data_IF_194384092057
#
_entry.id   IF_194384092057
#
_cell.length_a   1.000
_cell.length_b   1.000
_cell.length_c   1.000
_cell.angle_alpha   90.00
_cell.angle_beta   90.00
_cell.angle_gamma   90.00
#
_symmetry.space_group_name_H-M   'P 1'
#
loop_
_entity.id
_entity.type
_entity.pdbx_description
1 polymer ?
#
# COMPACT_ATOMS: atom_id res chain seq x y z
N UNK A 1 -9.26 -18.53 40.10
CA UNK A 1 -9.60 -17.80 41.69
C UNK A 1 -9.31 -16.17 41.57
N UNK A 2 -10.82 -15.74 41.86
CA UNK A 2 -11.33 -14.74 42.11
C UNK A 2 -11.35 -14.06 43.08
N UNK A 3 -11.30 -12.83 43.27
CA UNK A 3 -12.55 -12.30 44.12
C UNK A 3 -13.70 -10.95 43.34
N UNK A 4 -14.29 -10.55 42.66
CA UNK A 4 -15.73 -11.04 43.77
C UNK A 4 -16.21 -9.62 44.65
N UNK A 5 -17.37 -8.77 44.23
CA UNK A 5 -18.31 -7.81 45.54
C UNK A 5 -17.43 -6.77 45.52
N UNK A 6 -18.38 -5.25 45.58
CA UNK A 6 -19.37 -5.38 44.80
C UNK A 6 -20.11 -4.20 45.41
N UNK A 7 -21.58 -3.21 44.67
CA UNK A 7 -21.30 -1.81 44.78
C UNK A 7 -22.56 -1.63 45.51
N UNK A 8 -22.60 -0.85 46.45
CA UNK A 8 -24.23 0.13 46.66
C UNK A 8 -23.60 1.58 46.76
N UNK A 9 -24.50 2.74 46.70
CA UNK A 9 -25.14 3.79 46.33
C UNK A 9 -25.85 4.23 47.91
N UNK A 10 -25.66 5.25 48.48
CA UNK A 10 -26.13 6.32 49.56
C UNK A 10 -25.70 7.83 49.42
N UNK A 11 -25.81 8.55 49.48
CA UNK A 11 -26.03 9.65 50.17
C UNK A 11 -27.57 10.35 50.87
N UNK A 12 -27.38 11.13 51.91
CA UNK A 12 -26.21 12.53 52.00
C UNK A 12 -26.60 13.18 53.17
N UNK A 13 -25.73 14.33 53.46
CA UNK A 13 -26.32 15.18 54.53
C UNK A 13 -25.55 15.68 55.66
N UNK A 14 -24.91 16.81 56.15
CA UNK A 14 -24.89 17.75 56.87
C UNK A 14 -24.09 18.12 57.93
N UNK A 15 -22.96 19.03 58.57
CA UNK A 15 -23.03 19.63 59.69
C UNK A 15 -21.32 20.02 59.92
N UNK A 16 -21.68 21.06 59.64
CA UNK A 16 -20.66 22.08 60.64
C UNK A 16 -19.24 22.21 60.00
N UNK A 17 -18.92 23.29 59.88
CA UNK A 17 -18.12 24.44 60.42
C UNK A 17 -16.66 24.52 61.38
N UNK A 18 -15.38 24.53 60.85
CA UNK A 18 -14.95 25.40 61.55
C UNK A 18 -13.27 25.74 61.21
N UNK A 19 -12.46 27.08 61.01
CA UNK A 19 -11.13 27.96 61.05
C UNK A 19 -9.56 27.12 60.91
N UNK A 20 -9.15 27.87 60.02
CA UNK A 20 -7.62 28.43 59.89
C UNK A 20 -6.68 27.40 59.79
N UNK A 21 -5.73 28.04 58.52
CA UNK A 21 -4.24 27.39 58.64
C UNK A 21 -3.98 26.96 56.75
N UNK A 22 -2.33 27.50 56.90
CA UNK A 22 -1.95 27.69 55.26
C UNK A 22 -0.97 26.36 54.61
N UNK A 23 -1.20 26.24 53.42
CA UNK A 23 -0.06 25.97 52.68
C UNK A 23 0.51 24.39 52.46
N UNK A 24 -0.31 23.94 51.41
CA UNK A 24 0.68 22.58 51.59
C UNK A 24 0.59 22.37 49.89
N UNK A 25 1.57 22.09 48.88
CA UNK A 25 1.95 22.47 47.68
C UNK A 25 1.36 21.25 46.72
N UNK A 26 -0.27 21.14 46.09
CA UNK A 26 -0.72 20.06 45.43
C UNK A 26 0.05 20.06 44.23
N UNK A 27 1.12 19.05 44.61
CA UNK A 27 1.44 17.97 42.89
C UNK A 27 0.82 18.10 41.87
N UNK A 28 0.80 18.63 40.99
CA UNK A 28 -0.34 18.58 39.42
C UNK A 28 0.31 16.88 38.87
N UNK A 29 -1.13 16.02 39.13
CA UNK A 29 -0.70 14.97 38.03
C UNK A 29 -0.65 15.33 36.51
N UNK A 30 0.51 14.33 36.12
CA UNK A 30 0.77 14.72 34.44
C UNK A 30 -0.48 14.39 33.57
N UNK A 31 -0.99 15.76 33.51
CA UNK A 31 -1.86 16.21 32.15
C UNK A 31 -1.77 14.89 30.92
N UNK A 32 -2.54 13.87 31.14
CA UNK A 32 -2.72 12.72 30.44
C UNK A 32 -3.19 13.24 29.02
N UNK A 33 -2.52 13.97 27.85
CA UNK A 33 -2.73 14.72 26.54
C UNK A 33 -3.39 13.41 25.66
N UNK A 34 -2.91 12.05 25.80
CA UNK A 34 -3.45 11.14 25.11
C UNK A 34 -4.81 10.85 24.77
N UNK A 35 -5.32 11.00 23.79
CA UNK A 35 -6.85 10.81 23.28
C UNK A 35 -7.28 9.29 23.63
N UNK A 36 -8.47 9.04 24.80
CA UNK A 36 -8.34 8.00 25.15
C UNK A 36 -9.02 7.50 23.46
N UNK A 37 -8.54 5.73 23.52
CA UNK A 37 -8.26 4.65 22.66
C UNK A 37 -9.64 4.13 22.07
N UNK A 38 -10.23 4.72 20.94
CA UNK A 38 -11.26 3.90 20.74
C UNK A 38 -11.04 3.51 19.01
N UNK A 39 -11.32 2.03 19.06
CA UNK A 39 -11.33 1.46 17.51
C UNK A 39 -11.84 2.76 15.98
N UNK A 40 -12.85 3.72 16.55
CA UNK A 40 -13.46 4.47 15.44
C UNK A 40 -12.16 6.05 15.13
N UNK A 41 -11.83 6.37 16.47
CA UNK A 41 -10.58 7.03 16.31
C UNK A 41 -9.09 7.00 16.11
N UNK A 42 -8.54 5.73 16.17
CA UNK A 42 -7.72 5.10 15.24
C UNK A 42 -8.35 3.74 14.63
N UNK A 43 -9.10 4.62 13.58
CA UNK A 43 -9.55 3.72 12.23
C UNK A 43 -9.55 2.81 12.05
N UNK A 44 -9.93 1.65 13.14
CA UNK A 44 -9.43 -0.05 13.03
C UNK A 44 -10.36 -0.88 13.19
N UNK A 45 -11.80 -0.12 12.58
CA UNK A 45 -12.55 -0.61 13.03
C UNK A 45 -12.91 -1.38 11.24
N UNK A 46 -13.42 -2.59 11.76
CA UNK A 46 -13.73 -3.76 10.50
C UNK A 46 -14.43 -3.07 9.07
N UNK A 47 -13.75 -2.66 8.00
CA UNK A 47 -13.63 -2.14 7.00
C UNK A 47 -13.79 -3.30 5.96
N UNK A 48 -14.80 -3.48 5.28
CA UNK A 48 -14.82 -4.19 3.86
C UNK A 48 -14.12 -2.96 3.34
N UNK A 49 -13.09 -3.62 2.81
CA UNK A 49 -12.05 -3.28 1.65
C UNK A 49 -12.01 -4.39 0.46
N UNK A 50 -12.90 -3.85 -0.64
CA UNK A 50 -13.32 -4.46 -1.62
C UNK A 50 -12.16 -4.43 -2.90
N UNK A 51 -10.95 -5.21 -2.74
CA UNK A 51 -10.16 -5.20 -3.95
C UNK A 51 -11.16 -5.90 -5.45
N UNK A 52 -11.25 -4.91 -6.15
CA UNK A 52 -11.83 -5.65 -7.36
C UNK A 52 -10.81 -5.89 -8.13
N UNK A 53 -10.48 -7.29 -7.81
CA UNK A 53 -10.05 -8.12 -8.94
C UNK A 53 -11.09 -8.66 -9.66
N UNK A 54 -10.14 -8.89 -11.15
CA UNK A 54 -10.88 -9.63 -12.39
C UNK A 54 -12.05 -11.10 -12.16
N UNK A 55 -11.75 -11.61 -11.05
CA UNK A 55 -12.27 -12.46 -10.83
C UNK A 55 -13.70 -12.58 -9.59
N UNK A 56 -13.66 -11.49 -8.83
CA UNK A 56 -14.71 -11.22 -8.43
C UNK A 56 -15.74 -10.81 -8.82
N UNK A 57 -15.36 -9.60 -10.01
CA UNK A 57 -16.54 -9.08 -10.63
C UNK A 57 -17.22 -9.81 -11.70
N UNK A 58 -16.65 -10.82 -11.83
CA UNK A 58 -17.20 -12.20 -12.52
C UNK A 58 -18.42 -12.55 -12.37
N UNK A 59 -18.48 -13.34 -11.27
CA UNK A 59 -19.88 -13.51 -10.37
C UNK A 59 -21.33 -12.14 -9.92
N UNK A 60 -20.54 -11.18 -10.04
CA UNK A 60 -21.08 -9.63 -9.91
C UNK A 60 -22.05 -9.21 -10.72
N UNK A 61 -20.84 -9.24 -11.99
CA UNK A 61 -21.87 -8.66 -13.14
C UNK A 61 -22.89 -9.76 -13.82
N UNK A 62 -22.44 -11.06 -13.62
CA UNK A 62 -23.74 -12.22 -14.18
C UNK A 62 -25.03 -11.86 -12.99
N UNK A 63 -24.75 -11.77 -11.98
CA UNK A 63 -26.19 -11.69 -10.87
C UNK A 63 -26.78 -10.04 -11.06
N UNK A 64 -25.76 -8.97 -11.17
CA UNK A 64 -26.69 -7.86 -12.35
C UNK A 64 -27.10 -8.09 -13.39
N UNK A 65 -26.70 -8.74 -14.04
CA UNK A 65 -27.53 -8.73 -14.88
C UNK A 65 -28.71 -9.87 -15.50
N UNK A 66 -28.86 -10.64 -14.25
CA UNK A 66 -30.48 -10.97 -14.30
C UNK A 66 -31.15 -10.42 -13.19
N UNK A 67 -30.91 -9.90 -12.51
CA UNK A 67 -31.44 -8.89 -11.47
C UNK A 67 -32.12 -7.99 -12.62
N UNK A 68 -31.40 -7.40 -13.32
CA UNK A 68 -31.64 -6.45 -14.25
C UNK A 68 -32.95 -6.62 -15.49
N UNK A 69 -32.52 -7.82 -15.94
CA UNK A 69 -33.12 -8.21 -16.93
C UNK A 69 -34.68 -8.59 -16.27
N UNK A 70 -34.84 -9.16 -15.33
CA UNK A 70 -36.43 -9.33 -14.46
C UNK A 70 -36.99 -8.50 -14.18
N UNK A 71 -36.34 -7.43 -13.93
CA UNK A 71 -36.62 -5.59 -13.80
C UNK A 71 -37.04 -4.86 -14.94
N UNK A 72 -36.48 -5.37 -15.96
CA UNK A 72 -36.44 -4.51 -17.62
C UNK A 72 -37.51 -5.83 -18.40
N UNK A 73 -38.09 -6.73 -18.37
CA UNK A 73 -39.02 -6.83 -18.53
C UNK A 73 -40.14 -7.23 -17.70
N UNK A 74 -40.04 -7.13 -16.68
CA UNK A 74 -41.77 -7.02 -15.66
C UNK A 74 -41.82 -5.24 -15.79
N UNK A 75 -41.07 -4.62 -16.21
CA UNK A 75 -41.38 -2.90 -16.49
C UNK A 75 -41.69 -2.80 -17.74
N UNK A 76 -41.33 -3.12 -18.57
CA UNK A 76 -41.18 -2.96 -20.30
C UNK A 76 -43.28 -3.85 -20.59
N UNK A 77 -43.22 -4.98 -19.72
CA UNK A 77 -45.00 -4.94 -20.31
C UNK A 77 -45.64 -4.52 -19.78
N UNK A 78 -45.71 -3.40 -18.58
CA UNK A 78 -46.87 -2.85 -18.12
C UNK A 78 -47.11 -1.36 -18.87
N UNK A 79 -45.38 -0.58 -20.11
CA UNK A 79 -45.79 0.87 -20.32
C UNK A 79 -46.31 0.83 -22.42
N UNK A 80 -46.58 -1.27 -22.75
CA UNK A 80 -46.89 -0.50 -24.16
C UNK A 80 -48.22 -0.22 -24.37
N UNK A 81 -49.57 -0.39 -22.95
CA UNK A 81 -50.37 0.66 -22.46
C UNK A 81 -50.91 1.56 -22.18
N UNK A 82 -50.12 2.80 -22.29
CA UNK A 82 -50.34 4.01 -22.09
C UNK A 82 -49.71 5.02 -22.56
N UNK A 83 -50.46 5.72 -23.85
CA UNK A 83 -50.42 6.70 -25.00
C UNK A 83 -50.45 8.22 -23.91
N UNK A 84 -49.50 8.85 -24.67
CA UNK A 84 -49.60 10.56 -23.57
C UNK A 84 -48.31 10.70 -23.00
N UNK A 85 -47.42 11.36 -22.74
CA UNK A 85 -46.41 12.18 -22.08
C UNK A 85 -44.92 11.83 -21.67
N UNK A 86 -44.34 12.38 -22.68
CA UNK A 86 -42.85 12.75 -21.58
C UNK A 86 -42.18 11.44 -20.94
N UNK A 87 -41.73 10.06 -21.68
CA UNK A 87 -40.94 9.33 -21.06
C UNK A 87 -39.95 9.63 -21.77
N UNK A 88 -39.27 9.82 -22.01
CA UNK A 88 -37.89 10.06 -22.38
C UNK A 88 -36.68 9.10 -22.01
N UNK A 89 -36.61 8.94 -20.66
CA UNK A 89 -36.00 8.10 -19.74
C UNK A 89 -35.73 6.73 -20.24
N UNK A 90 -36.24 5.88 -20.66
CA UNK A 90 -36.73 4.65 -20.93
C UNK A 90 -35.56 4.37 -22.22
N UNK A 91 -35.75 5.43 -23.47
CA UNK A 91 -35.13 5.01 -25.15
C UNK A 91 -33.66 5.34 -24.88
N UNK A 92 -33.53 6.49 -24.20
CA UNK A 92 -32.17 6.96 -23.76
C UNK A 92 -31.56 5.43 -22.83
N UNK A 93 -31.43 5.01 -21.65
CA UNK A 93 -31.18 4.32 -21.52
C UNK A 93 -30.93 3.25 -22.16
N UNK A 94 -31.74 2.55 -23.01
CA UNK A 94 -31.16 1.51 -23.54
C UNK A 94 -30.57 1.96 -24.67
N UNK A 95 -30.51 3.32 -24.72
CA UNK A 95 -29.55 3.53 -26.15
C UNK A 95 -27.87 3.34 -25.72
N UNK A 96 -27.98 4.08 -24.19
CA UNK A 96 -27.00 3.96 -23.51
C UNK A 96 -26.28 2.61 -23.27
N UNK A 97 -27.14 1.50 -23.03
CA UNK A 97 -26.83 0.26 -22.41
C UNK A 97 -26.26 -0.37 -24.01
N UNK A 98 -27.03 -0.43 -25.06
CA UNK A 98 -26.21 -0.74 -26.47
C UNK A 98 -25.27 -0.28 -26.90
N UNK A 99 -24.44 1.00 -26.41
CA UNK A 99 -23.50 1.84 -26.79
C UNK A 99 -22.40 1.52 -25.49
N UNK A 100 -22.94 0.60 -24.42
CA UNK A 100 -21.86 -0.06 -23.03
C UNK A 100 -21.30 -1.36 -23.80
N UNK A 101 -22.26 -1.82 -24.01
CA UNK A 101 -22.38 -3.99 -24.13
C UNK A 101 -20.49 -3.53 -25.32
N UNK A 102 -20.65 -3.20 -26.82
CA UNK A 102 -19.43 -3.81 -27.38
C UNK A 102 -18.45 -3.14 -26.41
N UNK A 103 -18.44 -1.35 -26.36
CA UNK A 103 -16.85 -1.64 -25.32
C UNK A 103 -16.55 -2.05 -24.14
N UNK A 104 -17.57 -2.50 -23.51
CA UNK A 104 -17.59 -4.10 -22.10
C UNK A 104 -16.91 -5.39 -22.65
N UNK A 105 -17.63 -5.49 -23.81
CA UNK A 105 -17.26 -6.89 -24.71
C UNK A 105 -15.53 -6.37 -24.99
N UNK A 106 -15.06 -4.85 -25.68
CA UNK A 106 -13.94 -4.77 -26.23
C UNK A 106 -13.11 -4.59 -24.51
N UNK A 107 -13.59 -4.12 -24.07
CA UNK A 107 -12.55 -4.45 -22.26
C UNK A 107 -12.16 -5.85 -22.11
N UNK A 108 -13.47 -6.91 -21.99
CA UNK A 108 -13.35 -7.80 -21.80
C UNK A 108 -12.33 -8.92 -22.34
N UNK A 109 -12.52 -8.74 -23.53
CA UNK A 109 -11.39 -9.17 -24.42
C UNK A 109 -10.24 -9.00 -24.12
N UNK A 110 -9.88 -7.77 -23.99
CA UNK A 110 -8.31 -6.69 -23.96
C UNK A 110 -8.00 -7.04 -22.93
N UNK A 111 -8.46 -7.45 -21.62
CA UNK A 111 -8.74 -7.86 -20.58
C UNK A 111 -8.00 -9.26 -20.30
N UNK A 112 -8.85 -10.14 -21.16
CA UNK A 112 -8.24 -11.59 -21.28
C UNK A 112 -7.32 -12.03 -22.04
N UNK A 113 -6.02 -11.46 -22.64
CA UNK A 113 -4.87 -11.15 -23.38
C UNK A 113 -3.77 -11.02 -22.71
N UNK A 114 -4.07 -10.23 -21.46
CA UNK A 114 -2.83 -10.21 -20.39
C UNK A 114 -2.75 -11.82 -20.04
N UNK A 115 -2.00 -12.00 -20.11
CA UNK A 115 -1.04 -13.33 -19.85
C UNK A 115 0.46 -12.71 -18.38
N UNK A 116 -0.27 -13.14 -17.10
CA UNK A 116 0.17 -13.17 -15.61
C UNK A 116 1.27 -13.79 -14.91
N UNK A 117 2.39 -14.39 -14.43
CA UNK A 117 2.48 -15.23 -13.80
C UNK A 117 2.92 -14.38 -12.37
N UNK A 118 2.14 -15.24 -11.36
CA UNK A 118 2.64 -14.80 -9.79
C UNK A 118 3.15 -16.05 -9.43
N UNK A 119 4.11 -14.85 -8.56
CA UNK A 119 4.87 -16.27 -7.42
C UNK A 119 5.06 -15.59 -6.24
N UNK A 120 5.27 -16.15 -5.19
CA UNK A 120 5.20 -15.93 -3.86
C UNK A 120 6.50 -16.43 -3.61
N UNK A 121 7.26 -15.70 -2.78
CA UNK A 121 8.61 -16.22 -2.55
C UNK A 121 8.87 -15.98 -1.30
N UNK A 122 8.06 -15.48 0.08
CA UNK A 122 8.50 -15.01 1.07
C UNK A 122 8.59 -16.04 2.09
N UNK A 123 8.36 -17.10 1.95
CA UNK A 123 8.71 -18.16 2.79
C UNK A 123 9.47 -19.17 1.98
N UNK A 124 9.70 -19.58 0.90
CA UNK A 124 10.78 -20.18 -0.05
C UNK A 124 12.10 -20.28 0.26
N UNK A 125 12.16 -18.44 -0.05
CA UNK A 125 13.69 -17.88 0.54
C UNK A 125 13.92 -17.98 1.92
N UNK A 126 13.50 -18.58 2.56
CA UNK A 126 14.01 -18.40 4.53
C UNK A 126 14.32 -19.75 4.34
N UNK A 127 15.45 -19.93 5.28
CA UNK A 127 15.66 -21.15 5.83
C UNK A 127 14.48 -21.97 6.69
N UNK A 128 14.45 -23.24 6.42
CA UNK A 128 13.01 -23.79 7.37
C UNK A 128 13.70 -23.86 9.19
N UNK A 129 15.35 -23.79 9.21
CA UNK A 129 15.58 -23.21 10.46
C UNK A 129 15.13 -22.26 11.49
N UNK A 130 14.96 -21.13 10.47
CA UNK A 130 14.61 -19.17 10.39
C UNK A 130 13.52 -19.24 10.30
N UNK A 131 12.46 -20.04 9.89
CA UNK A 131 10.68 -19.46 9.21
C UNK A 131 10.18 -18.83 10.55
N UNK A 132 10.40 -19.21 11.41
CA UNK A 132 9.86 -18.37 12.87
C UNK A 132 10.42 -17.19 13.31
N UNK A 133 11.79 -16.97 12.52
CA UNK A 133 12.61 -15.90 13.47
C UNK A 133 12.99 -15.22 11.94
N UNK A 134 11.99 -14.70 10.77
CA UNK A 134 11.94 -14.13 9.57
C UNK A 134 13.15 -12.79 9.96
N UNK A 135 12.56 -12.07 10.66
CA UNK A 135 13.41 -10.69 10.96
C UNK A 135 14.81 -10.47 11.16
N UNK A 136 15.18 -11.79 12.12
CA UNK A 136 17.03 -12.04 12.41
C UNK A 136 17.68 -11.87 10.95
N UNK A 137 16.69 -13.74 10.50
CA UNK A 137 17.28 -13.47 9.02
C UNK A 137 17.29 -12.64 8.22
N UNK A 138 16.29 -11.85 7.97
CA UNK A 138 16.78 -10.86 7.21
C UNK A 138 17.66 -9.54 7.92
N UNK A 139 17.93 -9.82 9.00
CA UNK A 139 18.84 -8.45 9.76
C UNK A 139 20.37 -9.12 9.55
N UNK A 140 20.68 -10.52 9.57
CA UNK A 140 21.99 -10.92 9.73
C UNK A 140 22.74 -10.88 8.56
N UNK A 141 23.41 -9.95 8.57
CA UNK A 141 24.61 -9.57 7.15
C UNK A 141 25.06 -10.98 6.89
N UNK A 142 25.64 -11.53 8.03
CA UNK A 142 26.69 -12.38 7.68
C UNK A 142 26.25 -14.03 6.84
N UNK A 143 24.64 -14.06 6.91
CA UNK A 143 23.55 -14.87 5.96
C UNK A 143 23.85 -14.77 4.72
N UNK A 144 23.81 -15.36 3.53
CA UNK A 144 23.88 -15.25 2.53
C UNK A 144 22.30 -14.77 2.04
N UNK A 145 21.52 -14.53 0.86
CA UNK A 145 19.77 -14.56 0.84
C UNK A 145 19.58 -14.71 -0.49
N UNK A 146 20.89 -14.65 -1.26
CA UNK A 146 20.57 -15.68 -2.79
C UNK A 146 19.37 -16.61 -2.47
N UNK A 147 18.58 -16.34 -3.01
CA UNK A 147 17.59 -17.32 -3.48
C UNK A 147 17.02 -17.58 -5.25
N UNK A 148 17.12 -19.19 -5.50
CA UNK A 148 17.15 -19.20 -6.82
C UNK A 148 15.99 -20.04 -7.25
N UNK A 149 15.25 -19.58 -8.10
CA UNK A 149 13.51 -20.32 -7.95
C UNK A 149 13.24 -20.31 -9.20
N UNK A 150 12.83 -21.43 -9.31
CA UNK A 150 12.28 -22.49 -10.82
C UNK A 150 11.38 -21.90 -11.19
N UNK A 151 10.70 -20.99 -12.06
CA UNK A 151 9.50 -20.52 -12.30
C UNK A 151 8.79 -20.97 -13.59
N UNK A 152 7.94 -21.92 -13.63
CA UNK A 152 7.82 -22.46 -15.01
C UNK A 152 6.52 -21.37 -15.33
N UNK A 153 6.64 -21.18 -16.57
CA UNK A 153 6.44 -20.01 -17.68
C UNK A 153 4.91 -21.04 -18.58
N UNK A 154 3.65 -21.48 -18.64
CA UNK A 154 2.98 -22.69 -19.11
C UNK A 154 3.12 -21.92 -20.54
N UNK A 155 2.90 -20.82 -21.25
CA UNK A 155 2.57 -19.78 -22.25
C UNK A 155 3.69 -18.84 -22.38
N UNK A 156 4.04 -19.20 -23.92
CA UNK A 156 4.91 -17.93 -24.43
C UNK A 156 4.32 -16.45 -24.09
N UNK A 157 5.00 -15.54 -23.66
CA UNK A 157 4.69 -14.14 -23.21
C UNK A 157 5.24 -12.94 -24.86
N UNK A 158 4.44 -12.88 -24.76
CA UNK A 158 4.53 -11.83 -25.62
C UNK A 158 5.04 -10.31 -25.62
N UNK A 159 5.89 -10.09 -26.31
CA UNK A 159 6.38 -8.34 -25.48
C UNK A 159 5.89 -7.31 -25.42
N UNK A 160 5.52 -6.12 -24.83
CA UNK A 160 7.03 -6.13 -23.85
C UNK A 160 6.38 -6.80 -22.54
N UNK A 161 7.49 -7.45 -21.92
CA UNK A 161 7.22 -7.87 -20.55
C UNK A 161 7.35 -6.92 -19.62
N UNK A 162 6.54 -6.81 -18.33
CA UNK A 162 6.58 -6.02 -17.22
C UNK A 162 6.79 -6.97 -15.83
N UNK A 163 7.41 -6.56 -14.72
CA UNK A 163 7.87 -7.19 -14.01
C UNK A 163 7.64 -6.50 -12.93
N UNK A 164 6.83 -6.76 -11.81
CA UNK A 164 6.20 -6.47 -10.64
C UNK A 164 6.79 -7.07 -9.76
N UNK A 165 7.06 -6.22 -8.60
CA UNK A 165 6.90 -7.20 -7.17
C UNK A 165 5.31 -6.66 -6.27
N UNK A 166 5.00 -7.21 -5.50
CA UNK A 166 4.12 -7.40 -4.34
C UNK A 166 4.04 -7.13 -3.20
N UNK A 167 3.85 -6.43 -2.35
CA UNK A 167 3.74 -6.44 -1.07
C UNK A 167 2.40 -6.88 -0.37
N UNK A 168 2.66 -7.73 0.54
CA UNK A 168 1.65 -7.80 1.52
C UNK A 168 1.49 -7.27 2.55
N UNK A 169 0.16 -7.03 3.39
CA UNK A 169 0.55 -5.96 4.58
C UNK A 169 1.23 -5.14 4.59
N UNK A 170 1.71 -4.31 3.61
CA UNK A 170 2.23 -2.89 3.97
C UNK A 170 1.46 -1.52 3.23
N UNK A 171 1.16 -0.55 4.68
CA UNK A 171 0.06 0.47 4.57
C UNK A 171 0.54 1.73 4.04
N UNK A 172 1.08 1.47 2.76
CA UNK A 172 1.62 2.89 2.00
C UNK A 172 0.43 4.25 2.35
N UNK A 173 -0.87 3.84 2.31
CA UNK A 173 -1.90 4.84 2.68
C UNK A 173 -1.81 5.32 3.69
N UNK A 174 -1.15 5.06 5.12
CA UNK A 174 -1.41 5.80 6.31
C UNK A 174 -1.29 6.70 6.25
N UNK A 175 -2.23 7.85 6.52
CA UNK A 175 -1.85 9.17 6.23
C UNK A 175 0.10 10.05 7.13
N UNK A 176 0.08 9.33 7.95
CA UNK A 176 1.45 9.62 8.59
C UNK A 176 2.79 9.06 7.30
N UNK A 177 2.43 7.60 6.83
CA UNK A 177 3.38 7.40 6.01
C UNK A 177 3.49 8.34 4.61
N UNK A 178 2.04 8.19 4.43
CA UNK A 178 1.96 9.03 2.94
C UNK A 178 2.36 10.32 2.39
N UNK A 179 2.45 10.93 3.81
CA UNK A 179 2.83 12.48 3.97
C UNK A 179 4.19 12.59 4.28
N UNK A 180 4.94 11.35 4.75
CA UNK A 180 6.32 11.52 5.06
C UNK A 180 7.63 11.81 4.03
N UNK A 181 7.62 12.94 3.36
CA UNK A 181 8.23 13.15 2.51
C UNK A 181 8.47 15.03 2.31
N UNK A 182 9.89 15.06 1.69
CA UNK A 182 9.54 16.54 1.76
C UNK A 182 10.10 16.66 0.00
N UNK A 183 9.02 17.55 -0.80
CA UNK A 183 8.80 17.93 -1.94
C UNK A 183 10.20 18.64 -2.26
N UNK A 184 10.10 20.27 -2.20
CA UNK A 184 11.05 20.91 -2.21
C UNK A 184 12.32 20.38 -1.83
N UNK A 185 12.79 19.56 -0.66
CA UNK A 185 14.26 18.96 -1.08
C UNK A 185 14.39 17.95 -1.76
N UNK A 186 13.69 17.40 -2.61
CA UNK A 186 13.73 16.35 -3.51
C UNK A 186 13.27 17.20 -4.87
N UNK A 187 13.44 18.17 -5.11
CA UNK A 187 13.22 18.90 -6.42
C UNK A 187 14.45 20.00 -6.66
N UNK A 188 15.03 20.87 -5.24
CA UNK A 188 16.33 22.09 -5.71
C UNK A 188 16.79 21.38 -4.63
N UNK A 189 18.28 21.31 -4.84
CA UNK A 189 19.18 21.34 -4.31
C UNK A 189 19.34 21.89 -3.03
N UNK A 190 18.86 23.50 -2.80
CA UNK A 190 19.12 24.53 -2.12
C UNK A 190 18.09 23.77 -0.77
N UNK A 191 16.93 23.45 -1.59
CA UNK A 191 16.31 22.67 0.33
C UNK A 191 17.03 21.75 0.91
N UNK A 192 17.72 20.83 -0.24
CA UNK A 192 18.62 19.86 1.36
C UNK A 192 19.29 20.36 2.28
N UNK A 193 19.27 21.25 2.49
CA UNK A 193 19.81 22.09 3.85
C UNK A 193 18.42 22.25 4.64
N UNK A 194 17.84 22.75 4.52
CA UNK A 194 16.50 23.34 4.80
C UNK A 194 16.32 22.43 6.03
N UNK A 195 16.23 22.83 7.22
CA UNK A 195 15.93 22.41 8.61
C UNK A 195 14.66 22.34 8.86
N UNK A 196 13.46 22.67 8.16
CA UNK A 196 11.96 23.02 7.78
C UNK A 196 11.59 21.21 7.24
N UNK A 197 12.08 20.31 7.45
CA UNK A 197 11.62 19.26 7.34
C UNK A 197 10.46 18.30 8.70
N UNK A 198 9.85 18.94 8.61
CA UNK A 198 8.96 18.32 9.93
C UNK A 198 8.17 17.29 9.64
N UNK A 199 7.58 17.06 8.64
CA UNK A 199 6.70 16.12 8.12
C UNK A 199 7.59 14.72 7.97
N UNK A 200 8.83 15.08 7.46
CA UNK A 200 9.94 13.77 7.29
C UNK A 200 10.13 12.91 8.47
N UNK A 201 9.73 13.68 9.90
CA UNK A 201 9.73 12.26 11.05
C UNK A 201 9.15 11.34 11.01
N UNK A 202 9.51 10.09 12.09
CA UNK A 202 10.75 10.54 12.66
C UNK A 202 12.10 10.48 11.92
N UNK A 203 12.10 10.54 10.48
CA UNK A 203 13.47 9.76 9.78
C UNK A 203 13.77 11.36 8.90
N UNK A 204 13.62 12.18 9.72
CA UNK A 204 14.04 13.59 9.16
C UNK A 204 15.63 13.87 9.22
N UNK A 205 16.26 13.71 10.33
CA UNK A 205 17.85 13.95 10.54
C UNK A 205 18.76 12.62 11.04
N UNK A 206 19.65 12.77 10.16
CA UNK A 206 21.15 12.07 11.21
C UNK A 206 21.03 11.90 12.14
N UNK A 207 22.05 11.57 12.89
CA UNK A 207 23.11 11.70 13.93
C UNK A 207 23.48 13.08 13.96
N UNK A 208 23.11 14.09 15.62
CA UNK A 208 23.57 15.19 15.35
C UNK A 208 22.71 16.22 14.98
N UNK A 209 21.48 15.73 14.57
CA UNK A 209 20.73 16.66 13.56
C UNK A 209 20.39 16.94 12.40
N UNK A 210 21.41 16.51 12.00
CA UNK A 210 21.96 16.79 10.07
C UNK A 210 20.65 16.27 8.94
N UNK A 211 20.33 16.92 8.54
CA UNK A 211 19.25 16.73 7.64
C UNK A 211 19.45 15.59 6.35
N UNK A 212 18.69 14.53 6.63
CA UNK A 212 18.50 13.07 5.51
C UNK A 212 18.48 13.47 3.94
N UNK A 213 18.51 12.71 3.46
CA UNK A 213 18.45 13.47 2.01
C UNK A 213 18.29 11.70 1.13
N UNK A 214 16.99 11.87 0.72
CA UNK A 214 15.88 12.00 1.09
C UNK A 214 15.09 12.03 2.28
N UNK A 215 14.56 13.11 2.86
CA UNK A 215 13.69 12.61 4.04
C UNK A 215 12.78 11.84 4.25
N UNK A 216 12.26 11.35 5.38
CA UNK A 216 10.97 10.48 5.33
C UNK A 216 11.04 9.33 5.18
N UNK A 217 9.50 8.35 5.99
CA UNK A 217 9.34 7.12 6.23
C UNK A 217 9.10 6.86 4.64
N UNK A 218 8.95 7.33 3.28
CA UNK A 218 8.38 6.37 2.31
C UNK A 218 10.24 5.95 1.71
N UNK A 219 10.75 7.14 1.50
CA UNK A 219 11.99 6.77 1.14
C UNK A 219 12.68 6.02 1.85
N UNK A 220 12.83 6.03 3.42
CA UNK A 220 13.34 5.14 4.50
C UNK A 220 13.20 3.72 4.53
N UNK A 221 12.08 3.24 3.79
CA UNK A 221 11.26 2.24 3.67
C UNK A 221 10.96 1.26 2.39
N UNK A 222 12.53 2.13 1.21
CA UNK A 222 12.35 1.46 0.21
C UNK A 222 12.51 0.17 0.18
N UNK A 223 11.86 -0.60 -1.35
CA UNK A 223 11.96 -2.33 -1.41
C UNK A 223 13.53 -2.18 -2.23
N UNK A 224 14.21 -3.38 -1.39
CA UNK A 224 15.78 -3.14 -1.49
C UNK A 224 15.98 -5.05 -1.89
N UNK A 225 15.11 -5.61 -2.29
CA UNK A 225 15.38 -7.00 -3.30
C UNK A 225 15.51 -7.01 -4.72
N UNK A 226 16.56 -7.49 -5.15
CA UNK A 226 17.50 -7.30 -7.00
C UNK A 226 16.77 -8.54 -7.35
N UNK A 227 16.24 -8.84 -8.51
CA UNK A 227 15.85 -10.10 -9.16
C UNK A 227 17.11 -10.02 -10.72
N UNK A 228 16.95 -11.19 -11.00
CA UNK A 228 17.84 -11.68 -12.45
C UNK A 228 17.20 -13.14 -12.54
N UNK A 229 16.89 -12.90 -14.13
CA UNK A 229 15.96 -13.97 -14.40
C UNK A 229 16.91 -15.03 -15.43
N UNK A 230 16.88 -16.20 -15.78
CA UNK A 230 17.50 -16.68 -16.88
C UNK A 230 16.68 -18.13 -16.96
N UNK A 231 16.86 -18.49 -18.76
CA UNK A 231 16.09 -19.05 -19.36
C UNK A 231 16.80 -20.28 -19.71
N UNK A 232 16.11 -21.64 -19.60
CA UNK A 232 16.62 -22.85 -20.03
C UNK A 232 15.92 -23.27 -20.90
N UNK A 233 16.63 -22.89 -22.17
CA UNK A 233 15.69 -23.14 -23.59
C UNK A 233 15.41 -24.90 -23.63
N UNK A 234 14.29 -25.37 -24.29
CA UNK A 234 14.82 -26.90 -24.33
C UNK A 234 14.61 -26.94 -25.98
N UNK A 235 16.24 -27.78 -26.13
CA UNK A 235 16.61 -27.79 -27.51
C UNK A 235 16.72 -29.26 -28.37
N UNK A 236 16.33 -29.40 -29.48
CA UNK A 236 16.10 -30.76 -29.78
C UNK A 236 16.69 -32.38 -29.69
N UNK A 237 17.53 -32.11 -29.08
CA UNK A 237 18.56 -33.01 -28.31
C UNK A 237 19.50 -32.83 -27.26
N UNK A 238 18.70 -32.03 -26.06
CA UNK A 238 18.98 -32.07 -24.91
C UNK A 238 19.33 -30.67 -23.66
N UNK A 239 19.50 -30.24 -22.51
CA UNK A 239 18.90 -29.39 -21.78
C UNK A 239 20.26 -27.91 -22.54
N UNK A 240 19.58 -27.40 -23.30
CA UNK A 240 20.86 -26.42 -23.39
C UNK A 240 21.02 -25.61 -22.70
N UNK A 241 21.93 -24.72 -22.37
CA UNK A 241 22.63 -23.84 -21.44
C UNK A 241 22.31 -22.98 -21.33
N UNK A 242 22.19 -22.24 -19.79
CA UNK A 242 21.54 -21.17 -19.31
C UNK A 242 21.66 -19.61 -19.99
N UNK A 243 20.70 -19.59 -20.16
CA UNK A 243 20.89 -17.82 -21.33
C UNK A 243 20.46 -16.95 -19.89
N UNK A 244 21.12 -15.98 -20.10
CA UNK A 244 21.03 -14.81 -18.98
C UNK A 244 19.87 -13.79 -19.44
N UNK A 245 18.53 -13.33 -19.09
CA UNK A 245 17.74 -12.20 -19.99
C UNK A 245 18.26 -10.95 -18.99
N UNK A 246 18.58 -10.33 -20.02
CA UNK A 246 18.26 -8.86 -18.98
C UNK A 246 16.92 -7.81 -19.03
N UNK A 247 17.39 -7.42 -18.04
CA UNK A 247 16.95 -6.44 -16.77
C UNK A 247 16.62 -5.19 -17.22
N UNK A 248 15.28 -4.79 -17.95
CA UNK A 248 15.85 -3.20 -18.08
C UNK A 248 15.45 -2.23 -16.92
N UNK A 249 16.22 -1.42 -16.08
CA UNK A 249 15.59 -0.84 -14.98
C UNK A 249 15.58 0.22 -14.91
N UNK A 250 16.38 1.23 -16.51
CA UNK A 250 15.52 2.77 -16.29
C UNK A 250 14.32 2.52 -17.18
N UNK A 251 13.75 4.05 -16.96
CA UNK A 251 12.30 4.74 -17.52
C UNK A 251 11.27 4.37 -17.56
N UNK A 252 11.15 3.86 -16.18
CA UNK A 252 9.94 3.01 -15.16
C UNK A 252 9.33 3.58 -15.05
N UNK A 253 9.82 4.95 -14.14
CA UNK A 253 8.66 5.84 -13.50
C UNK A 253 8.47 6.27 -14.51
N UNK A 254 6.79 7.33 -14.16
CA UNK A 254 6.38 8.37 -15.05
C UNK A 254 7.45 9.53 -15.35
N UNK A 255 7.13 10.16 -16.84
CA UNK A 255 8.12 10.99 -17.62
C UNK A 255 7.89 12.30 -16.26
N UNK A 256 6.74 12.35 -16.19
CA UNK A 256 6.53 13.92 -15.52
C UNK A 256 6.84 14.07 -14.08
N UNK A 257 7.38 12.90 -13.40
CA UNK A 257 8.21 12.43 -11.97
C UNK A 257 10.10 12.88 -12.50
N UNK A 258 9.74 12.48 -13.33
CA UNK A 258 11.63 12.66 -13.49
C UNK A 258 11.99 13.84 -14.19
N UNK A 259 10.83 14.77 -14.90
CA UNK A 259 11.25 16.01 -15.27
C UNK A 259 10.63 16.97 -14.41
N UNK A 260 10.11 16.92 -13.86
CA UNK A 260 9.40 18.12 -12.20
C UNK A 260 9.30 17.79 -11.58
N UNK A 261 9.51 16.57 -10.91
CA UNK A 261 9.68 16.41 -9.60
C UNK A 261 10.49 16.22 -8.71
N UNK A 262 11.54 15.08 -9.43
CA UNK A 262 12.99 15.23 -8.63
C UNK A 262 14.01 16.04 -9.45
N UNK A 263 14.76 16.38 -8.93
CA UNK A 263 15.86 17.56 -9.24
C UNK A 263 16.84 16.65 -9.90
N UNK A 264 17.60 16.91 -10.67
CA UNK A 264 19.00 16.56 -11.36
C UNK A 264 20.28 16.29 -10.93
N UNK A 265 20.07 17.07 -9.49
CA UNK A 265 21.03 17.72 -8.71
C UNK A 265 21.11 17.47 -7.49
N UNK A 266 19.89 16.70 -6.97
CA UNK A 266 19.92 16.22 -5.67
C UNK A 266 20.22 14.98 -5.15
N UNK A 267 21.15 14.53 -4.49
CA UNK A 267 21.72 13.18 -4.13
C UNK A 267 21.18 12.91 -2.79
N UNK A 268 21.31 11.55 -2.40
CA UNK A 268 21.02 10.89 -1.17
C UNK A 268 22.61 11.08 -0.27
N UNK A 269 22.10 11.82 1.31
CA UNK A 269 23.57 12.27 2.07
C UNK A 269 22.68 11.88 3.74
N UNK A 270 23.61 11.70 4.43
CA UNK A 270 22.83 10.55 5.13
C UNK A 270 22.26 9.92 5.79
N UNK A 271 21.73 9.22 4.32
CA UNK A 271 20.45 8.05 4.81
C UNK A 271 21.17 6.56 5.13
N UNK A 272 20.27 6.46 5.96
CA UNK A 272 20.27 5.06 7.03
C UNK A 272 21.97 5.38 7.78
N UNK A 273 22.91 6.51 7.69
CA UNK A 273 24.31 6.60 9.04
C UNK A 273 24.27 6.19 10.61
N UNK A 274 22.48 5.52 10.66
CA UNK A 274 22.48 5.68 12.23
C UNK A 274 22.82 3.85 12.21
N UNK A 275 22.08 3.75 13.91
CA UNK A 275 21.70 2.40 14.15
C UNK A 275 20.80 2.02 13.62
N UNK A 276 19.67 2.54 13.28
CA UNK A 276 18.61 2.30 12.46
C UNK A 276 19.12 1.64 10.81
N UNK A 277 18.37 0.73 10.91
CA UNK A 277 18.21 0.41 8.83
C UNK A 277 17.12 0.23 8.77
N UNK A 278 16.92 1.17 7.62
CA UNK A 278 15.55 1.47 7.05
C UNK A 278 15.60 -0.23 6.16
N UNK A 279 14.64 0.59 4.69
CA UNK A 279 14.61 -0.89 3.50
C UNK A 279 16.21 -0.77 2.60
N UNK A 280 15.89 -0.12 1.38
CA UNK A 280 17.15 0.19 0.57
C UNK A 280 18.28 1.22 1.02
N UNK A 281 19.39 0.94 0.78
CA UNK A 281 20.26 1.94 0.41
C UNK A 281 20.49 2.39 -0.54
N UNK A 282 20.67 3.77 -0.73
CA UNK A 282 20.70 5.01 -2.11
C UNK A 282 22.58 4.95 -2.47
N UNK A 283 22.50 4.73 -3.59
CA UNK A 283 24.02 4.89 -4.39
C UNK A 283 23.54 6.72 -4.12
N UNK A 284 24.98 7.35 -3.30
CA UNK A 284 25.32 8.43 -3.11
C UNK A 284 25.47 9.38 -4.86
N UNK A 285 26.35 8.35 -5.37
CA UNK A 285 26.39 9.09 -7.17
C UNK A 285 25.34 9.12 -8.42
N UNK A 286 23.68 8.50 -7.54
CA UNK A 286 22.79 8.85 -8.57
C UNK A 286 21.97 9.70 -7.93
N UNK A 287 21.32 10.47 -8.67
CA UNK A 287 20.26 11.49 -7.92
C UNK A 287 18.92 10.66 -8.26
#
# INVERSE_FOLDING_TARGET
MPPVNGGAAAGPSSGSRDVHGPAAAATAAPKRNRPRYHAFTQQQLPACKPILAPNMVRPQLLAQTSSFHTLFFSNVSCFTNSNSGQNQVIPILVFVGLLFIPIGLACYAASNKVFEVVYRYDTKCVPKNMLHNKVGYIQNASINKTCTINLKIPNAMKRPIFIYYQLDRFYQNHRRYATSFNIAQLSDPKEEANADIKDCKPEAYAAKGIPVVPCGLVAWSLFNDTYSFARRPRRAGGIGGVEALRVIKSGISWRSERERLFGKHVYPKNFQNGSLVGGGRLDPRKP
#
